data_IF_454566192018
#
_entry.id   IF_454566192018
#
_cell.length_a   1.000
_cell.length_b   1.000
_cell.length_c   1.000
_cell.angle_alpha   90.00
_cell.angle_beta   90.00
_cell.angle_gamma   90.00
#
_symmetry.space_group_name_H-M   'P 1'
#
loop_
_entity.id
_entity.type
_entity.pdbx_description
1 polymer ?
#
# COMPACT_ATOMS: atom_id res chain seq x y z
N UNK A 1 0.77 5.16 -0.65
CA UNK A 1 1.31 5.99 -0.98
C UNK A 1 0.99 7.70 -0.45
N UNK A 2 -0.38 8.48 -0.83
CA UNK A 2 -0.98 9.26 -0.53
C UNK A 2 -1.67 8.72 0.71
N UNK A 3 -2.28 7.95 1.29
CA UNK A 3 -2.51 7.23 2.54
C UNK A 3 -1.81 7.77 3.59
N UNK A 4 -0.27 7.16 2.94
CA UNK A 4 1.02 7.58 3.93
C UNK A 4 1.44 8.52 4.57
N UNK A 5 1.29 9.40 3.05
CA UNK A 5 1.76 10.87 3.22
C UNK A 5 0.92 11.51 4.86
N UNK A 6 -0.48 11.30 4.49
CA UNK A 6 -1.26 11.44 5.13
C UNK A 6 -1.69 11.38 6.32
N UNK A 7 -0.87 10.18 6.76
CA UNK A 7 -1.13 9.71 8.02
C UNK A 7 -0.18 10.78 8.58
N UNK A 8 1.47 10.66 8.01
CA UNK A 8 2.20 11.69 8.46
C UNK A 8 2.39 13.46 8.81
N UNK A 9 0.93 13.98 7.67
CA UNK A 9 0.56 15.14 8.30
C UNK A 9 -0.26 15.44 9.16
N UNK A 10 -1.03 14.12 9.62
CA UNK A 10 -2.14 13.98 10.77
C UNK A 10 -0.91 13.92 11.65
N UNK A 11 0.30 13.73 11.99
CA UNK A 11 1.37 13.06 12.76
C UNK A 11 2.16 14.00 13.53
N UNK A 12 2.24 15.01 12.44
CA UNK A 12 2.63 15.93 13.07
C UNK A 12 2.07 17.31 12.83
N UNK A 13 0.70 17.12 13.21
CA UNK A 13 -0.27 18.84 13.01
C UNK A 13 -0.31 19.57 14.32
N UNK A 14 -0.04 20.77 14.04
CA UNK A 14 0.64 21.46 15.02
C UNK A 14 -0.07 21.43 16.48
N UNK A 15 -1.21 21.30 16.67
CA UNK A 15 -2.25 20.84 17.67
C UNK A 15 -2.12 19.73 18.27
N UNK A 16 -1.81 19.37 19.57
CA UNK A 16 -1.38 18.15 19.99
C UNK A 16 -2.73 17.39 20.03
N UNK A 17 -3.32 17.87 20.67
CA UNK A 17 -5.12 17.47 20.39
C UNK A 17 -5.49 16.85 18.89
N UNK A 18 -5.30 17.36 18.14
CA UNK A 18 -5.87 16.69 16.94
C UNK A 18 -4.63 15.82 16.43
N UNK A 19 -3.95 15.61 16.85
CA UNK A 19 -2.54 14.24 16.64
C UNK A 19 -3.41 12.96 17.11
N UNK A 20 -3.57 11.99 15.84
CA UNK A 20 -4.05 10.61 16.25
C UNK A 20 -3.13 9.79 17.24
N UNK A 21 -3.98 8.82 18.11
CA UNK A 21 -2.96 8.21 19.11
C UNK A 21 -2.50 6.72 18.15
N UNK A 22 -1.67 6.56 19.14
CA UNK A 22 -0.50 5.49 18.69
C UNK A 22 -0.86 4.62 18.22
N UNK A 23 -2.02 4.26 18.52
CA UNK A 23 -3.37 2.82 18.21
C UNK A 23 -3.75 3.27 17.22
N UNK A 24 -4.25 4.18 16.94
CA UNK A 24 -4.67 5.10 15.40
C UNK A 24 -3.90 4.34 14.25
N UNK A 25 -3.01 5.38 14.48
CA UNK A 25 -1.43 5.42 13.82
C UNK A 25 -0.89 3.39 13.29
N UNK A 26 -1.03 2.75 14.23
CA UNK A 26 -0.46 1.44 13.89
C UNK A 26 -1.62 0.61 13.36
N UNK A 27 -2.83 1.04 13.59
CA UNK A 27 -3.76 0.47 12.85
C UNK A 27 -4.18 0.71 11.16
N UNK A 28 -3.67 1.99 11.24
CA UNK A 28 -3.42 2.83 9.75
C UNK A 28 -2.63 2.25 9.06
N UNK A 29 -1.30 2.08 9.34
CA UNK A 29 -0.31 1.75 9.14
C UNK A 29 -0.44 0.29 8.55
N UNK A 30 -0.93 -0.74 9.67
CA UNK A 30 -1.54 -2.07 9.08
C UNK A 30 -2.21 -2.38 7.81
N UNK A 31 -2.99 -1.51 8.06
CA UNK A 31 -3.93 -1.01 6.37
C UNK A 31 -3.16 -0.97 5.52
N UNK A 32 -2.53 -0.17 5.32
CA UNK A 32 -1.62 0.82 4.46
C UNK A 32 -0.44 -0.31 3.59
N UNK A 33 0.37 -1.28 4.81
CA UNK A 33 0.75 -2.41 4.56
C UNK A 33 0.04 -3.65 3.33
N UNK A 34 -1.15 -3.99 4.21
CA UNK A 34 -2.09 -4.76 3.07
C UNK A 34 -2.09 -4.01 2.11
N UNK A 35 -2.73 -3.20 2.22
CA UNK A 35 -2.63 -2.36 0.61
C UNK A 35 -1.96 -2.35 -0.64
N UNK A 36 -0.63 -1.78 0.10
CA UNK A 36 0.61 -2.11 -0.75
C UNK A 36 1.05 -3.61 -1.19
N UNK A 37 0.98 -4.29 -0.45
CA UNK A 37 1.12 -6.22 -0.67
C UNK A 37 -0.10 -6.93 -1.89
N UNK A 38 -1.01 -6.62 -1.68
CA UNK A 38 -2.42 -7.13 -2.13
C UNK A 38 -2.19 -6.04 -3.90
N UNK A 39 -1.72 -4.65 -3.76
CA UNK A 39 -1.61 -4.50 -5.03
C UNK A 39 -0.15 -4.98 -5.44
N UNK A 40 0.58 -5.09 -4.98
CA UNK A 40 2.26 -5.86 -5.50
C UNK A 40 1.85 -6.63 -6.06
N UNK A 41 1.08 -8.01 -5.05
CA UNK A 41 0.42 -9.46 -5.48
C UNK A 41 -0.40 -9.22 -6.87
N UNK A 42 -1.14 -8.65 -6.90
CA UNK A 42 -1.56 -8.30 -8.12
C UNK A 42 -0.56 -8.23 -9.25
N UNK A 43 0.41 -7.30 -9.22
CA UNK A 43 1.16 -6.62 -10.83
C UNK A 43 2.24 -7.87 -10.91
N UNK A 44 2.50 -8.81 -9.80
CA UNK A 44 2.84 -9.95 -10.01
C UNK A 44 2.41 -11.25 -10.46
N UNK A 45 1.27 -11.13 -10.51
CA UNK A 45 0.05 -12.03 -11.49
C UNK A 45 0.31 -12.04 -12.36
N UNK A 46 0.04 -10.46 -12.68
CA UNK A 46 -0.11 -9.84 -14.33
C UNK A 46 1.06 -10.19 -14.68
N UNK A 47 2.00 -10.40 -13.93
CA UNK A 47 3.66 -10.30 -15.15
C UNK A 47 3.37 -11.65 -15.32
N UNK A 48 3.38 -12.59 -13.96
CA UNK A 48 3.64 -14.01 -14.78
C UNK A 48 2.77 -14.81 -15.83
N UNK A 49 1.33 -14.23 -15.90
CA UNK A 49 0.42 -14.11 -16.99
C UNK A 49 1.06 -13.76 -18.09
N UNK A 50 1.33 -13.03 -18.11
CA UNK A 50 1.56 -12.22 -19.35
C UNK A 50 3.04 -12.49 -19.90
N UNK A 51 4.03 -13.16 -18.98
CA UNK A 51 5.37 -14.00 -19.35
C UNK A 51 4.79 -15.32 -19.93
N UNK A 52 3.93 -16.02 -19.73
CA UNK A 52 2.94 -17.33 -20.06
C UNK A 52 2.75 -17.31 -21.12
N UNK A 53 2.15 -16.34 -21.75
CA UNK A 53 1.66 -15.94 -23.27
C UNK A 53 2.57 -15.47 -23.96
N UNK A 54 3.13 -14.88 -23.68
CA UNK A 54 4.72 -14.37 -24.65
C UNK A 54 5.53 -16.17 -25.45
N UNK A 55 5.21 -16.91 -23.88
CA UNK A 55 5.96 -17.66 -24.42
C UNK A 55 5.37 -19.15 -25.41
N UNK A 56 3.63 -19.06 -25.22
CA UNK A 56 3.19 -20.51 -26.11
C UNK A 56 3.21 -19.42 -27.47
N UNK A 57 3.43 -18.10 -27.69
CA UNK A 57 2.91 -17.36 -28.92
C UNK A 57 3.72 -17.83 -29.93
N UNK A 58 4.88 -18.58 -29.46
CA UNK A 58 5.91 -19.63 -30.85
C UNK A 58 5.60 -20.87 -31.22
N UNK A 59 4.58 -20.93 -32.09
CA UNK A 59 4.36 -22.21 -33.06
C UNK A 59 4.05 -21.83 -34.71
#
# INVERSE_FOLDING_TARGET
>A
MADFMFLIVQCIYPLIDMRPTMSYVVMELDGILEKERSMSTIVSEITVILGSQLFKATT
#
